data_IF_051217967583
#
_entry.id   IF_051217967583
#
_cell.length_a   1.000
_cell.length_b   1.000
_cell.length_c   1.000
_cell.angle_alpha   90.00
_cell.angle_beta   90.00
_cell.angle_gamma   90.00
#
_symmetry.space_group_name_H-M   'P 1'
#
loop_
_entity.id
_entity.type
_entity.pdbx_description
1 polymer ?
#
# COMPACT_ATOMS: atom_id res chain seq x y z
N UNK A 1 89.24 -4.51 5.94
CA UNK A 1 89.30 -4.89 4.21
C UNK A 1 88.50 -6.74 4.39
N UNK A 2 87.24 -6.92 4.76
CA UNK A 2 86.63 -8.05 4.99
C UNK A 2 85.32 -7.80 4.49
N UNK A 3 85.03 -8.02 2.93
CA UNK A 3 84.28 -9.10 2.41
C UNK A 3 83.14 -9.65 2.76
N UNK A 4 82.23 -8.83 1.85
CA UNK A 4 80.50 -9.64 1.52
C UNK A 4 80.60 -11.41 1.44
N UNK A 5 79.34 -11.61 2.00
CA UNK A 5 78.64 -12.76 1.59
C UNK A 5 77.42 -12.56 1.45
N UNK A 6 76.95 -12.22 0.27
CA UNK A 6 75.17 -12.16 -0.05
C UNK A 6 74.24 -13.36 0.59
N UNK A 7 73.61 -13.38 1.47
CA UNK A 7 72.14 -14.19 1.77
C UNK A 7 70.82 -13.67 1.80
N UNK A 8 70.19 -13.98 0.71
CA UNK A 8 69.33 -13.90 0.34
C UNK A 8 67.78 -14.39 1.00
N UNK A 9 67.29 -13.32 1.94
CA UNK A 9 66.07 -14.00 2.73
C UNK A 9 64.96 -13.49 1.67
N UNK A 10 64.22 -14.79 1.54
CA UNK A 10 62.90 -14.83 0.91
C UNK A 10 61.85 -14.18 2.14
N UNK A 11 60.99 -12.87 1.38
CA UNK A 11 59.82 -12.25 2.75
C UNK A 11 58.57 -13.17 1.52
N UNK A 12 58.23 -13.85 2.91
CA UNK A 12 56.41 -14.50 2.41
C UNK A 12 55.84 -13.48 2.58
N UNK A 13 54.92 -12.75 2.14
CA UNK A 13 53.98 -11.94 2.15
C UNK A 13 52.37 -12.56 2.56
N UNK A 14 51.96 -12.46 3.60
CA UNK A 14 50.78 -13.22 3.82
C UNK A 14 49.89 -12.08 3.72
N UNK A 15 49.08 -12.45 2.68
CA UNK A 15 48.08 -11.58 2.27
C UNK A 15 47.29 -11.72 3.07
N UNK A 16 46.58 -10.67 3.93
CA UNK A 16 45.61 -10.93 4.91
C UNK A 16 44.18 -10.40 4.41
N UNK A 17 43.53 -11.46 3.53
CA UNK A 17 42.52 -11.42 3.59
C UNK A 17 41.46 -10.71 4.09
N UNK A 18 41.13 -9.32 4.59
CA UNK A 18 39.95 -8.48 5.07
C UNK A 18 38.46 -9.24 4.27
N UNK A 19 37.44 -10.02 4.91
CA UNK A 19 36.24 -10.30 4.41
C UNK A 19 35.42 -8.99 4.57
N UNK A 20 35.96 -7.81 4.05
CA UNK A 20 34.87 -6.75 4.04
C UNK A 20 33.36 -7.00 3.58
N UNK A 21 32.30 -6.95 4.21
CA UNK A 21 30.65 -7.54 4.09
C UNK A 21 30.72 -6.47 3.22
N UNK A 22 30.14 -6.40 2.03
CA UNK A 22 30.02 -5.28 0.82
C UNK A 22 28.36 -4.51 1.73
N UNK A 23 28.16 -3.19 1.75
CA UNK A 23 26.84 -2.65 2.09
C UNK A 23 26.31 -3.09 0.73
N UNK A 24 24.76 -3.41 1.46
CA UNK A 24 23.49 -4.40 0.60
C UNK A 24 23.31 -2.74 0.09
N UNK A 25 23.45 -3.37 -1.44
CA UNK A 25 22.94 -2.40 -2.25
C UNK A 25 21.54 -1.64 -2.28
N UNK A 26 22.09 -0.58 -2.27
CA UNK A 26 20.70 0.52 -2.27
C UNK A 26 20.06 0.90 -3.45
N UNK A 27 18.24 0.64 -3.52
CA UNK A 27 18.11 0.86 -5.36
C UNK A 27 18.95 2.29 -5.23
N UNK A 28 18.98 2.64 -6.96
CA UNK A 28 19.34 3.42 -7.13
C UNK A 28 18.29 5.20 -7.04
N UNK A 29 18.55 6.13 -6.29
CA UNK A 29 17.12 7.01 -6.30
C UNK A 29 17.04 8.45 -7.15
N UNK A 30 16.38 8.43 -8.09
CA UNK A 30 16.01 9.27 -9.17
C UNK A 30 15.92 10.45 -8.08
N UNK A 31 16.70 11.38 -9.32
CA UNK A 31 17.39 12.65 -9.28
C UNK A 31 16.49 13.69 -8.72
N UNK A 32 15.46 13.97 -8.04
CA UNK A 32 14.24 15.19 -7.78
C UNK A 32 14.59 15.19 -6.39
N UNK A 33 15.41 14.45 -5.08
CA UNK A 33 15.41 14.56 -3.84
C UNK A 33 16.60 14.97 -3.70
N UNK A 34 16.22 15.76 -2.48
CA UNK A 34 17.45 16.49 -1.41
C UNK A 34 18.32 15.62 -0.64
N UNK A 35 19.69 15.73 -1.04
CA UNK A 35 20.59 14.65 -0.02
C UNK A 35 20.10 14.90 1.33
N UNK A 36 20.29 13.88 2.47
CA UNK A 36 20.03 14.42 3.95
C UNK A 36 21.10 14.97 4.22
N UNK A 37 20.63 16.10 5.11
CA UNK A 37 21.63 17.31 5.77
C UNK A 37 22.38 16.59 6.65
N UNK A 38 23.87 16.84 6.85
CA UNK A 38 24.58 16.24 7.97
C UNK A 38 24.46 16.80 8.84
N UNK A 39 24.72 15.40 10.18
CA UNK A 39 24.04 15.60 11.59
C UNK A 39 24.61 17.00 12.55
N UNK A 40 26.03 17.98 12.15
CA UNK A 40 26.12 19.19 12.89
C UNK A 40 25.18 20.36 11.78
N UNK A 41 24.62 20.14 11.04
CA UNK A 41 23.90 21.03 10.27
C UNK A 41 22.19 20.99 10.71
N UNK A 42 21.76 19.73 10.68
CA UNK A 42 20.00 19.32 11.53
C UNK A 42 20.60 19.77 12.57
N UNK A 43 21.88 19.50 13.65
CA UNK A 43 21.43 19.78 15.28
C UNK A 43 21.12 21.40 15.33
N UNK A 44 22.05 22.33 14.74
CA UNK A 44 21.90 23.65 14.73
C UNK A 44 20.51 24.39 13.78
N UNK A 45 20.01 23.35 12.83
CA UNK A 45 18.65 23.52 12.43
C UNK A 45 17.40 23.28 13.48
N UNK A 46 17.85 21.98 14.30
CA UNK A 46 17.12 21.85 15.61
C UNK A 46 16.87 22.96 16.79
N UNK A 47 17.77 23.41 16.92
CA UNK A 47 17.87 24.82 18.07
C UNK A 47 17.45 25.89 16.99
N UNK A 48 17.07 26.31 16.48
CA UNK A 48 16.35 27.49 15.64
C UNK A 48 15.25 26.60 15.55
N UNK A 49 14.20 25.85 15.20
CA UNK A 49 13.35 25.17 15.54
C UNK A 49 12.47 25.37 16.59
N UNK A 50 13.45 24.32 17.62
CA UNK A 50 12.49 24.30 18.93
C UNK A 50 12.61 25.65 19.72
N UNK A 51 13.56 26.77 19.08
CA UNK A 51 13.64 28.32 19.50
C UNK A 51 12.31 29.05 19.04
N UNK A 52 11.59 28.89 17.87
CA UNK A 52 10.68 29.53 17.08
C UNK A 52 9.37 28.62 17.69
N UNK A 53 9.38 27.83 18.13
CA UNK A 53 8.52 26.77 18.70
C UNK A 53 8.37 27.09 20.11
N UNK A 54 9.27 27.30 20.91
CA UNK A 54 9.63 27.26 22.23
C UNK A 54 8.00 27.06 23.49
N UNK A 55 7.45 27.93 23.01
CA UNK A 55 5.90 27.91 23.40
C UNK A 55 5.21 26.82 23.65
N UNK A 56 5.11 26.30 21.95
CA UNK A 56 4.24 24.51 21.52
C UNK A 56 5.05 23.76 22.01
N UNK A 57 6.69 23.27 22.04
CA UNK A 57 7.33 22.32 22.75
C UNK A 57 6.90 22.23 24.37
N UNK A 58 7.01 22.95 25.20
CA UNK A 58 6.23 23.36 26.45
C UNK A 58 5.29 22.01 27.01
N UNK A 59 4.34 22.64 25.86
CA UNK A 59 2.94 21.89 26.01
C UNK A 59 3.29 20.17 25.69
N UNK A 60 3.02 19.73 27.02
CA UNK A 60 3.07 18.17 26.82
C UNK A 60 1.74 16.81 26.67
N UNK A 61 0.76 17.45 26.60
CA UNK A 61 -0.63 16.31 26.42
C UNK A 61 -0.42 15.99 25.18
N UNK A 62 -0.96 14.79 24.68
CA UNK A 62 -1.21 14.40 23.80
C UNK A 62 -1.18 15.17 22.61
N UNK A 63 -2.62 15.87 22.52
CA UNK A 63 -3.38 16.35 22.10
C UNK A 63 -2.83 17.97 21.65
N UNK A 64 -1.80 18.42 22.23
CA UNK A 64 -1.02 19.73 21.88
C UNK A 64 0.26 19.06 20.98
N UNK A 65 0.80 18.08 21.35
CA UNK A 65 1.65 17.43 20.53
C UNK A 65 1.32 17.15 19.14
N UNK A 66 0.44 16.51 18.87
CA UNK A 66 -0.23 16.18 17.56
C UNK A 66 -1.28 17.89 17.10
N UNK A 67 -0.67 18.65 17.27
CA UNK A 67 -1.09 20.22 17.63
C UNK A 67 0.06 20.85 16.68
N UNK A 68 1.56 20.64 17.87
CA UNK A 68 2.25 21.58 17.22
C UNK A 68 2.47 20.47 15.98
N UNK A 69 2.65 19.15 15.97
CA UNK A 69 2.72 17.89 14.58
C UNK A 69 2.41 18.56 13.29
N UNK A 70 1.10 18.53 13.72
CA UNK A 70 0.48 19.52 12.27
C UNK A 70 1.14 20.68 11.68
N UNK A 71 1.74 21.94 13.01
CA UNK A 71 2.18 22.85 12.59
C UNK A 71 3.08 22.59 11.81
N UNK A 72 3.99 22.27 12.86
CA UNK A 72 5.71 21.43 11.96
C UNK A 72 5.80 20.81 10.44
N UNK A 73 4.64 19.90 10.34
CA UNK A 73 4.29 19.07 8.78
C UNK A 73 4.22 20.27 7.91
N UNK A 74 3.49 21.13 8.28
CA UNK A 74 2.53 22.39 7.31
C UNK A 74 3.89 23.19 7.45
N UNK A 75 4.57 23.46 8.22
CA UNK A 75 5.93 24.86 8.25
C UNK A 75 6.92 23.94 6.80
N UNK A 76 6.86 22.57 7.25
CA UNK A 76 8.04 21.97 6.26
C UNK A 76 7.45 22.01 4.97
N UNK A 77 6.23 21.69 4.70
CA UNK A 77 5.54 21.75 3.37
C UNK A 77 6.17 23.34 2.88
N UNK A 78 5.91 24.52 3.48
CA UNK A 78 6.02 25.89 3.03
C UNK A 78 7.35 26.03 3.06
N UNK A 79 8.75 25.59 4.16
CA UNK A 79 10.14 25.60 3.97
C UNK A 79 10.55 25.01 2.52
N UNK A 80 11.35 26.02 1.54
CA UNK A 80 11.73 25.50 0.44
C UNK A 80 13.27 26.16 0.31
N UNK A 81 13.44 26.88 0.72
CA UNK A 81 15.14 27.98 0.95
C UNK A 81 16.25 27.24 2.22
N UNK A 82 15.34 26.26 3.17
CA UNK A 82 15.95 25.67 3.97
C UNK A 82 16.11 24.06 4.24
N UNK A 83 16.41 23.39 3.48
CA UNK A 83 17.04 21.80 3.56
C UNK A 83 16.98 21.24 4.59
N UNK A 84 17.84 21.90 5.72
CA UNK A 84 17.84 21.50 6.79
C UNK A 84 17.00 21.58 7.99
N UNK A 85 15.97 22.91 8.25
CA UNK A 85 15.16 23.31 8.53
C UNK A 85 13.81 22.22 8.16
N UNK A 86 13.75 22.52 7.00
CA UNK A 86 12.72 21.37 6.09
C UNK A 86 12.57 19.71 6.87
N UNK A 87 14.06 19.42 6.53
CA UNK A 87 14.56 18.11 7.56
C UNK A 87 14.03 17.54 8.82
N UNK A 88 14.33 18.95 9.82
CA UNK A 88 13.79 18.99 10.97
C UNK A 88 12.49 18.89 11.29
N UNK A 89 11.81 19.91 11.06
CA UNK A 89 10.50 19.75 10.80
C UNK A 89 9.39 18.53 10.79
N UNK A 90 10.15 17.88 9.72
CA UNK A 90 9.35 17.02 9.33
C UNK A 90 9.84 15.41 10.42
N UNK A 91 10.76 15.87 10.47
CA UNK A 91 10.91 14.27 12.01
C UNK A 91 10.75 14.90 13.38
N UNK A 92 10.88 16.46 13.53
CA UNK A 92 9.86 16.87 14.79
C UNK A 92 8.33 16.26 14.60
N UNK A 93 7.74 16.75 13.55
CA UNK A 93 6.20 16.58 13.32
C UNK A 93 6.14 15.06 13.71
N UNK A 94 7.09 14.27 12.89
CA UNK A 94 6.54 12.83 13.01
C UNK A 94 6.92 11.87 14.65
N UNK A 95 8.08 13.08 15.25
CA UNK A 95 8.17 12.00 16.39
C UNK A 95 6.56 12.83 17.75
N UNK A 96 6.66 13.95 17.36
CA UNK A 96 5.50 14.50 18.24
C UNK A 96 4.29 14.00 17.94
N UNK A 97 3.83 13.64 16.92
CA UNK A 97 2.42 13.18 16.32
C UNK A 97 2.40 11.38 16.97
N UNK A 98 4.19 10.88 17.12
CA UNK A 98 3.67 9.43 17.91
C UNK A 98 4.06 10.00 19.16
N UNK A 99 4.26 10.31 19.59
CA UNK A 99 4.04 10.86 21.22
C UNK A 99 2.56 11.07 21.12
N UNK A 100 1.83 12.08 20.60
CA UNK A 100 1.01 11.96 20.81
C UNK A 100 -0.20 11.09 20.40
N UNK A 101 0.14 10.14 20.08
CA UNK A 101 -0.58 8.49 19.40
C UNK A 101 -1.17 8.76 17.94
N UNK A 102 -1.33 9.70 17.26
CA UNK A 102 -1.73 9.93 15.94
C UNK A 102 -0.73 9.36 15.00
N UNK A 103 -1.36 7.91 14.53
CA UNK A 103 -0.97 7.23 13.67
C UNK A 103 -0.58 6.95 12.28
N UNK A 104 -1.88 7.85 11.85
CA UNK A 104 -2.10 8.50 10.69
C UNK A 104 -1.59 10.30 10.53
N UNK A 105 -0.97 10.90 11.08
CA UNK A 105 -0.15 11.77 10.92
C UNK A 105 1.35 11.91 11.47
N UNK A 106 1.57 10.92 11.63
CA UNK A 106 3.07 10.24 12.24
C UNK A 106 3.38 9.53 10.47
N UNK A 107 2.42 9.04 9.90
CA UNK A 107 2.88 8.22 8.73
C UNK A 107 2.77 9.03 7.79
N UNK A 108 2.28 10.17 7.69
CA UNK A 108 2.42 11.10 6.68
C UNK A 108 3.55 12.14 6.88
N UNK A 109 4.35 12.57 7.74
CA UNK A 109 5.59 13.62 8.04
C UNK A 109 6.63 12.14 7.65
N UNK A 110 6.57 10.80 8.10
CA UNK A 110 7.22 10.17 7.80
C UNK A 110 6.95 10.07 6.04
N UNK A 111 6.54 9.60 5.35
CA UNK A 111 6.06 9.89 3.58
C UNK A 111 6.48 11.34 3.31
N UNK A 112 6.34 12.39 3.67
CA UNK A 112 6.54 13.90 3.67
C UNK A 112 7.97 13.98 3.51
N UNK A 113 9.20 13.25 4.86
CA UNK A 113 10.64 13.11 4.84
C UNK A 113 11.00 12.89 3.35
N UNK A 114 10.26 11.24 3.28
CA UNK A 114 11.37 10.69 1.65
C UNK A 114 9.99 11.42 0.55
N UNK A 115 9.62 11.92 0.40
CA UNK A 115 9.12 12.64 -0.58
C UNK A 115 10.23 13.65 -0.63
N UNK A 116 10.69 14.38 0.21
CA UNK A 116 11.92 15.73 0.30
C UNK A 116 13.22 15.31 0.10
N UNK A 117 13.59 14.14 0.77
CA UNK A 117 14.79 13.90 0.81
C UNK A 117 15.08 12.55 0.69
N UNK A 118 16.48 11.69 0.09
CA UNK A 118 17.26 10.91 0.09
C UNK A 118 16.89 9.62 1.02
N UNK A 119 15.99 9.77 1.67
CA UNK A 119 15.81 8.72 3.03
C UNK A 119 15.59 7.47 2.41
N UNK A 120 15.84 6.39 3.23
CA UNK A 120 15.58 4.83 3.09
C UNK A 120 14.02 5.06 3.68
N UNK A 121 13.01 4.67 2.76
CA UNK A 121 11.72 4.99 2.90
C UNK A 121 11.24 3.81 4.16
N UNK A 122 12.00 2.62 4.11
CA UNK A 122 11.60 1.33 5.11
C UNK A 122 11.83 1.92 6.39
N UNK A 123 13.19 2.09 6.69
CA UNK A 123 13.73 2.42 7.87
C UNK A 123 12.94 3.76 8.84
N UNK A 124 12.44 4.41 7.60
CA UNK A 124 12.18 6.06 8.34
C UNK A 124 10.95 5.73 9.06
N UNK A 125 10.31 4.71 8.04
CA UNK A 125 9.02 4.24 8.20
C UNK A 125 8.95 3.33 9.54
N UNK A 126 9.86 2.50 9.53
CA UNK A 126 10.55 1.69 10.91
C UNK A 126 10.36 2.63 12.05
N UNK A 127 11.24 3.74 11.87
CA UNK A 127 11.67 4.53 12.82
C UNK A 127 10.08 5.11 13.68
N UNK A 128 9.44 5.65 12.58
CA UNK A 128 8.19 6.03 12.89
C UNK A 128 7.24 5.19 13.60
N UNK A 129 7.14 3.82 13.25
CA UNK A 129 6.25 3.02 14.11
C UNK A 129 6.70 2.49 15.42
N UNK A 130 8.39 2.03 15.84
CA UNK A 130 8.83 1.76 17.62
C UNK A 130 8.61 3.18 17.95
N UNK A 131 8.88 4.58 17.46
CA UNK A 131 8.65 5.40 18.44
C UNK A 131 7.02 5.13 18.61
N UNK A 132 5.76 5.51 17.91
CA UNK A 132 4.51 4.69 18.14
C UNK A 132 4.32 3.87 19.45
N UNK A 133 5.09 2.71 19.26
CA UNK A 133 5.30 1.93 19.82
C UNK A 133 5.36 1.84 20.76
N UNK A 134 6.45 2.78 21.27
CA UNK A 134 7.09 3.15 22.59
C UNK A 134 6.36 4.18 23.53
N UNK A 135 5.25 5.46 22.62
CA UNK A 135 4.78 5.90 23.15
C UNK A 135 3.62 5.73 23.99
N UNK A 136 3.10 4.34 23.18
CA UNK A 136 2.07 3.46 23.54
C UNK A 136 0.29 4.31 23.69
N UNK A 137 0.54 5.41 23.38
CA UNK A 137 -0.50 6.72 23.20
C UNK A 137 -1.53 6.46 22.31
N UNK A 138 -1.13 5.35 21.10
CA UNK A 138 -2.30 5.37 19.93
C UNK A 138 -3.19 3.91 20.32
N UNK A 139 -4.32 3.95 19.38
CA UNK A 139 -4.96 2.94 19.38
C UNK A 139 -4.24 1.78 19.50
N UNK A 140 -4.48 0.77 19.64
CA UNK A 140 -3.68 -0.34 19.73
C UNK A 140 -3.65 -0.78 18.35
N UNK A 141 -5.34 -1.35 17.82
CA UNK A 141 -6.06 -2.17 16.68
C UNK A 141 -4.68 -0.95 15.66
N UNK A 142 -4.85 0.01 15.73
CA UNK A 142 -4.76 0.89 14.19
C UNK A 142 -2.79 0.77 14.44
N UNK A 143 -2.24 0.89 15.41
CA UNK A 143 -0.98 0.88 15.50
C UNK A 143 -0.35 -0.66 14.58
N UNK A 144 -1.35 -1.86 15.36
CA UNK A 144 -0.70 -3.40 14.32
C UNK A 144 -1.01 -2.96 12.95
N UNK A 145 -2.14 -3.24 12.38
CA UNK A 145 -2.97 -2.75 11.69
C UNK A 145 -2.00 -1.97 10.52
N UNK A 146 -1.33 -1.09 11.15
CA UNK A 146 0.30 0.49 10.53
C UNK A 146 1.06 -0.56 10.44
N UNK A 147 1.27 -1.06 11.56
CA UNK A 147 2.86 -1.73 11.54
C UNK A 147 2.61 -3.27 10.42
N UNK A 148 1.56 -3.91 10.32
CA UNK A 148 1.34 -4.93 9.46
C UNK A 148 1.35 -4.69 8.04
N UNK A 149 0.29 -3.62 7.81
CA UNK A 149 0.58 -2.69 6.45
C UNK A 149 2.27 -2.42 5.76
N UNK A 150 3.12 -2.01 6.84
CA UNK A 150 4.42 -1.26 6.87
C UNK A 150 5.20 -2.73 7.06
N UNK A 151 5.05 -3.98 7.37
CA UNK A 151 6.12 -5.40 7.25
C UNK A 151 6.01 -5.85 5.84
N UNK A 152 4.56 -5.59 5.06
CA UNK A 152 4.63 -5.66 4.09
C UNK A 152 5.36 -5.15 2.78
N UNK A 153 4.99 -4.00 2.98
CA UNK A 153 5.75 -3.01 2.18
C UNK A 153 7.52 -3.74 2.11
N UNK A 154 7.76 -3.77 3.71
CA UNK A 154 9.52 -3.92 3.87
C UNK A 154 9.58 -5.06 3.16
N UNK A 155 8.73 -6.35 3.36
CA UNK A 155 8.45 -7.78 2.22
C UNK A 155 9.03 -7.23 1.09
N UNK A 156 8.04 -6.59 0.55
CA UNK A 156 7.97 -5.92 -0.96
C UNK A 156 9.31 -5.72 -1.14
N UNK A 157 10.04 -4.46 -0.72
CA UNK A 157 11.31 -4.59 -0.78
C UNK A 157 12.47 -4.79 -0.44
N UNK A 158 12.24 -5.82 -0.52
CA UNK A 158 13.26 -6.91 0.35
C UNK A 158 13.78 -6.80 1.44
N UNK A 159 13.46 -6.34 2.39
CA UNK A 159 13.87 -5.50 3.87
C UNK A 159 13.50 -6.34 4.85
N UNK A 160 13.56 -7.45 5.04
CA UNK A 160 13.37 -8.33 5.57
C UNK A 160 13.79 -8.13 6.98
N UNK A 161 15.14 -7.79 7.38
CA UNK A 161 14.81 -7.67 8.89
C UNK A 161 14.14 -6.06 9.76
N UNK A 162 14.07 -5.31 8.85
CA UNK A 162 12.85 -4.15 8.79
C UNK A 162 11.65 -4.52 9.00
N UNK A 163 11.13 -5.82 8.77
CA UNK A 163 9.86 -6.25 8.04
C UNK A 163 9.51 -6.69 9.72
N UNK A 164 10.73 -7.68 9.90
CA UNK A 164 10.83 -8.60 11.19
C UNK A 164 10.60 -7.36 12.31
N UNK A 165 10.80 -6.14 12.71
CA UNK A 165 10.95 -4.67 13.44
C UNK A 165 9.98 -4.79 13.60
N UNK A 166 9.38 -4.29 12.27
CA UNK A 166 7.89 -3.27 12.42
C UNK A 166 7.00 -5.21 12.79
N UNK A 167 7.04 -6.38 12.95
CA UNK A 167 6.36 -7.32 13.15
C UNK A 167 5.65 -7.36 14.69
N UNK A 168 7.52 -6.97 15.29
CA UNK A 168 7.37 -7.26 16.43
C UNK A 168 6.33 -5.84 17.03
N UNK A 169 6.47 -4.44 16.56
CA UNK A 169 5.38 -3.72 17.00
C UNK A 169 4.17 -3.48 16.84
N UNK A 170 4.03 -4.64 15.68
CA UNK A 170 2.30 -5.04 15.39
C UNK A 170 1.76 -6.00 16.23
N UNK A 171 2.79 -7.02 16.80
CA UNK A 171 2.67 -7.89 17.92
C UNK A 171 2.27 -7.30 19.35
N UNK A 172 3.43 -6.27 19.81
CA UNK A 172 3.37 -5.87 21.33
C UNK A 172 1.76 -4.79 21.09
N UNK A 173 1.04 -4.18 19.73
CA UNK A 173 0.21 -3.73 19.87
C UNK A 173 -0.97 -4.60 19.47
N UNK A 174 -1.26 -5.38 19.14
CA UNK A 174 -1.98 -6.48 18.67
C UNK A 174 -2.01 -7.46 20.15
N UNK A 175 -1.31 -7.64 21.15
CA UNK A 175 -1.41 -8.56 22.68
C UNK A 175 -2.45 -7.14 23.59
N UNK A 176 -2.61 -6.16 22.71
CA UNK A 176 -3.65 -4.99 23.66
C UNK A 176 -4.58 -4.21 23.32
N UNK A 177 -4.75 -5.21 21.85
CA UNK A 177 -6.33 -5.24 21.50
C UNK A 177 -7.36 -5.83 21.61
N UNK A 178 -8.56 -5.25 22.37
CA UNK A 178 -9.73 -5.93 22.55
C UNK A 178 -10.58 -6.84 21.49
N UNK A 179 -11.45 -7.19 21.45
CA UNK A 179 -12.25 -7.77 20.50
C UNK A 179 -11.92 -8.28 19.05
N UNK A 180 -10.90 -9.16 18.64
CA UNK A 180 -10.31 -9.36 17.23
C UNK A 180 -9.23 -10.26 17.32
N UNK A 181 -9.04 -11.37 16.10
CA UNK A 181 -8.27 -12.60 16.20
C UNK A 181 -6.86 -11.85 16.01
N UNK A 182 -6.63 -10.56 15.96
CA UNK A 182 -5.06 -9.87 15.33
C UNK A 182 -3.86 -10.21 16.30
N UNK A 183 -3.88 -10.98 17.23
CA UNK A 183 -3.20 -11.19 17.81
C UNK A 183 -2.21 -12.95 16.48
N UNK A 184 -3.38 -13.42 16.38
CA UNK A 184 -3.12 -14.37 15.41
C UNK A 184 -3.10 -14.50 13.79
N UNK A 185 -3.08 -13.12 13.85
CA UNK A 185 -2.81 -12.53 12.46
C UNK A 185 -1.25 -12.07 12.09
N UNK A 186 -0.66 -11.59 13.28
CA UNK A 186 0.47 -10.94 13.79
C UNK A 186 1.37 -12.03 13.10
N UNK A 187 1.17 -12.91 14.43
CA UNK A 187 1.65 -14.34 14.61
C UNK A 187 2.07 -15.22 13.37
N UNK A 188 1.03 -15.15 12.48
CA UNK A 188 0.72 -16.10 11.46
C UNK A 188 2.26 -15.62 10.71
N UNK A 189 1.92 -14.18 10.17
CA UNK A 189 2.69 -13.33 9.41
C UNK A 189 4.02 -13.37 10.24
N UNK A 190 4.41 -13.54 11.33
CA UNK A 190 5.53 -13.38 11.75
C UNK A 190 6.39 -15.08 11.06
N UNK A 191 5.61 -15.97 11.38
CA UNK A 191 6.09 -16.96 10.85
C UNK A 191 6.74 -16.76 9.15
N UNK A 192 5.52 -16.27 8.44
CA UNK A 192 5.67 -16.38 7.00
C UNK A 192 6.91 -15.39 6.37
N UNK A 193 7.20 -14.25 7.34
CA UNK A 193 8.22 -13.41 6.39
C UNK A 193 9.33 -13.83 7.75
N UNK A 194 9.51 -15.39 8.40
CA UNK A 194 10.28 -15.67 8.95
C UNK A 194 10.79 -16.55 7.87
N UNK A 195 9.80 -18.01 6.89
CA UNK A 195 9.68 -18.69 6.01
C UNK A 195 10.46 -17.69 4.53
N UNK A 196 10.19 -16.92 4.30
CA UNK A 196 10.62 -16.09 3.27
C UNK A 196 11.69 -15.29 2.99
N UNK A 197 12.36 -15.08 4.27
CA UNK A 197 13.78 -14.28 4.29
C UNK A 197 14.68 -15.50 4.20
N UNK A 198 14.55 -16.71 4.99
CA UNK A 198 15.35 -18.42 4.69
C UNK A 198 15.66 -18.32 3.06
N UNK A 199 14.76 -18.13 2.05
CA UNK A 199 14.60 -18.33 0.72
C UNK A 199 15.38 -17.05 -0.09
N UNK A 200 15.03 -16.00 0.69
CA UNK A 200 15.14 -14.51 0.12
C UNK A 200 16.64 -14.48 -0.77
N UNK A 201 17.87 -15.03 -0.06
CA UNK A 201 19.04 -15.04 -0.66
C UNK A 201 19.51 -15.16 -1.90
N UNK A 202 18.71 -16.95 -1.93
CA UNK A 202 18.55 -17.67 -3.22
C UNK A 202 17.81 -16.89 -4.37
N UNK A 203 16.52 -16.52 -3.97
CA UNK A 203 16.31 -16.05 -5.45
C UNK A 203 16.60 -14.41 -5.58
N UNK A 204 17.54 -13.46 -4.83
CA UNK A 204 18.43 -12.43 -4.92
C UNK A 204 19.79 -12.94 -5.78
N UNK A 205 20.09 -14.46 -6.11
CA UNK A 205 21.08 -15.27 -6.51
C UNK A 205 20.74 -15.43 -8.15
N UNK A 206 19.12 -15.72 -7.97
CA UNK A 206 18.20 -15.51 -9.53
C UNK A 206 18.05 -14.49 -9.99
N UNK A 207 17.62 -13.47 -9.35
CA UNK A 207 17.62 -12.34 -10.02
C UNK A 207 18.46 -11.16 -10.54
N UNK A 208 19.83 -11.56 -9.83
CA UNK A 208 21.50 -11.47 -10.19
C UNK A 208 22.04 -12.55 -11.79
N UNK A 209 21.40 -13.64 -11.52
CA UNK A 209 21.20 -14.52 -12.93
C UNK A 209 20.35 -13.63 -13.82
N UNK A 210 19.17 -13.68 -13.63
CA UNK A 210 18.39 -12.89 -15.19
C UNK A 210 19.16 -11.63 -15.53
N UNK A 211 19.36 -11.10 -14.14
CA UNK A 211 20.41 -9.93 -14.74
C UNK A 211 21.23 -9.71 -15.67
N UNK A 212 22.61 -11.10 -15.43
CA UNK A 212 22.99 -11.34 -16.34
C UNK A 212 23.08 -12.15 -18.22
N UNK A 213 21.61 -13.16 -17.61
CA UNK A 213 20.93 -13.89 -18.68
C UNK A 213 19.56 -13.30 -18.27
N UNK A 214 18.72 -12.32 -19.61
CA UNK A 214 17.51 -12.94 -18.79
C UNK A 214 16.52 -14.05 -20.43
N UNK A 215 17.08 -14.82 -20.18
CA UNK A 215 16.98 -15.91 -20.87
C UNK A 215 17.05 -17.42 -20.16
N UNK A 216 17.32 -17.13 -18.73
CA UNK A 216 17.69 -18.13 -18.38
C UNK A 216 16.33 -18.72 -17.57
N UNK A 217 15.35 -19.50 -18.03
CA UNK A 217 14.29 -20.26 -17.93
C UNK A 217 14.50 -20.80 -16.64
N UNK A 218 15.47 -21.38 -15.72
CA UNK A 218 15.30 -21.88 -15.09
C UNK A 218 15.23 -20.79 -13.79
N UNK A 219 16.30 -19.90 -13.25
CA UNK A 219 16.00 -19.23 -12.84
C UNK A 219 14.57 -17.75 -12.27
N UNK A 220 14.00 -17.68 -14.22
CA UNK A 220 12.60 -17.21 -13.99
C UNK A 220 12.06 -18.17 -12.89
N UNK A 221 11.88 -19.25 -13.50
CA UNK A 221 11.05 -19.89 -12.30
C UNK A 221 11.49 -20.16 -11.19
N UNK A 222 12.07 -20.33 -10.74
CA UNK A 222 12.63 -19.89 -9.47
C UNK A 222 12.40 -18.67 -8.77
N UNK A 223 12.76 -17.43 -9.55
CA UNK A 223 12.44 -16.19 -8.91
C UNK A 223 10.71 -16.26 -9.22
N UNK A 224 10.54 -16.34 -10.29
CA UNK A 224 8.57 -16.52 -10.50
C UNK A 224 7.82 -17.19 -9.15
N UNK A 225 8.24 -18.36 -8.85
CA UNK A 225 8.02 -19.00 -7.45
C UNK A 225 8.16 -18.35 -5.97
N UNK A 226 8.98 -17.97 -6.37
CA UNK A 226 9.41 -16.74 -4.89
C UNK A 226 8.56 -15.62 -5.28
N UNK A 227 8.13 -15.05 -6.02
CA UNK A 227 7.43 -13.79 -5.81
C UNK A 227 6.30 -13.87 -5.76
N UNK A 228 5.55 -15.27 -6.41
CA UNK A 228 3.76 -15.09 -6.55
C UNK A 228 4.01 -16.11 -5.29
N UNK A 229 4.80 -17.12 -5.09
CA UNK A 229 3.86 -18.18 -4.71
C UNK A 229 4.09 -17.82 -2.64
N UNK A 230 5.67 -17.14 -2.55
CA UNK A 230 5.55 -16.51 -1.43
C UNK A 230 5.89 -15.44 -0.77
N UNK A 231 6.17 -14.32 -1.40
CA UNK A 231 5.52 -12.53 -1.22
C UNK A 231 4.46 -12.32 -2.15
N UNK A 232 3.59 -12.94 -2.86
CA UNK A 232 2.12 -12.89 -3.08
C UNK A 232 2.25 -11.76 -4.03
N UNK A 233 3.61 -11.85 -4.66
CA UNK A 233 4.05 -10.19 -6.23
C UNK A 233 3.59 -10.77 -7.21
N UNK A 234 1.83 -11.52 -7.47
CA UNK A 234 1.82 -12.03 -8.71
C UNK A 234 2.48 -11.01 -9.86
N UNK A 235 2.44 -9.56 -9.84
CA UNK A 235 2.59 -8.65 -10.61
C UNK A 235 4.16 -9.05 -11.60
N UNK A 236 5.03 -8.88 -10.17
CA UNK A 236 6.56 -9.49 -10.66
C UNK A 236 6.87 -10.70 -11.37
N UNK A 237 5.91 -11.63 -10.42
CA UNK A 237 5.99 -13.31 -10.62
C UNK A 237 5.83 -13.41 -12.29
N UNK A 238 4.45 -13.32 -12.42
CA UNK A 238 3.88 -13.61 -13.57
C UNK A 238 4.47 -13.76 -14.82
N UNK A 239 4.74 -12.34 -14.76
CA UNK A 239 6.37 -12.48 -16.51
C UNK A 239 7.53 -13.67 -16.40
N UNK A 240 7.88 -13.97 -14.40
CA UNK A 240 9.02 -14.73 -14.84
C UNK A 240 8.27 -16.14 -14.80
N UNK A 241 7.57 -16.25 -14.41
CA UNK A 241 6.65 -17.51 -14.57
C UNK A 241 6.47 -18.24 -15.58
N UNK A 242 5.90 -16.82 -16.49
CA UNK A 242 5.63 -17.31 -17.92
C UNK A 242 6.79 -17.90 -18.75
N UNK A 243 8.30 -17.13 -18.17
CA UNK A 243 9.52 -17.99 -18.68
C UNK A 243 10.00 -19.04 -18.16
N UNK A 244 8.97 -19.51 -17.11
CA UNK A 244 9.75 -20.67 -16.65
C UNK A 244 9.86 -21.77 -17.68
N UNK A 245 10.62 -22.92 -16.96
CA UNK A 245 11.11 -24.52 -17.85
C UNK A 245 10.00 -25.41 -17.23
N UNK A 246 8.82 -24.69 -16.22
CA UNK A 246 8.03 -25.68 -15.67
C UNK A 246 6.96 -25.43 -16.52
N UNK A 247 6.24 -26.36 -17.40
CA UNK A 247 5.45 -26.03 -18.22
C UNK A 247 3.93 -26.06 -17.68
N UNK A 248 3.70 -26.23 -16.96
CA UNK A 248 2.35 -26.54 -16.22
C UNK A 248 2.20 -24.61 -15.25
N UNK A 249 3.42 -24.00 -14.81
CA UNK A 249 3.24 -22.53 -14.31
C UNK A 249 3.80 -22.31 -15.39
N UNK A 250 4.09 -22.18 -16.24
CA UNK A 250 4.35 -21.10 -17.93
C UNK A 250 3.22 -21.76 -18.17
N UNK A 251 2.16 -22.42 -18.44
CA UNK A 251 1.11 -22.26 -18.93
C UNK A 251 -0.06 -21.35 -18.58
N UNK A 252 -0.03 -21.49 -17.00
CA UNK A 252 -0.84 -20.89 -15.86
C UNK A 252 -0.79 -19.26 -16.01
N UNK A 253 0.38 -19.23 -16.10
CA UNK A 253 1.22 -17.92 -15.77
C UNK A 253 0.54 -16.94 -16.94
N UNK A 254 1.01 -17.46 -18.18
CA UNK A 254 0.57 -17.27 -19.94
C UNK A 254 -0.55 -16.65 -19.94
N UNK A 255 -1.82 -17.89 -19.27
CA UNK A 255 -2.73 -17.70 -19.42
C UNK A 255 -3.45 -16.27 -18.50
N UNK A 256 -2.71 -16.43 -17.19
CA UNK A 256 -3.09 -15.42 -16.46
C UNK A 256 -2.79 -13.81 -16.96
N UNK A 257 -1.70 -13.61 -17.45
CA UNK A 257 -1.47 -12.66 -17.98
C UNK A 257 -2.18 -12.09 -19.05
N UNK A 258 -2.47 -13.13 -19.77
CA UNK A 258 -3.82 -12.80 -20.53
C UNK A 258 -4.99 -11.95 -20.60
N UNK A 259 -4.73 -11.67 -19.17
CA UNK A 259 -6.40 -11.08 -18.43
C UNK A 259 -8.07 -11.55 -19.07
N UNK A 260 -8.26 -12.92 -19.43
CA UNK A 260 -9.47 -13.33 -19.86
C UNK A 260 -10.54 -12.24 -19.53
N UNK A 261 -11.47 -11.93 -20.63
CA UNK A 261 -12.55 -11.07 -20.64
C UNK A 261 -13.45 -12.24 -20.50
N UNK A 262 -13.80 -13.07 -21.15
CA UNK A 262 -14.63 -14.60 -20.71
C UNK A 262 -14.99 -14.85 -19.14
N UNK A 263 -15.79 -14.88 -18.54
CA UNK A 263 -16.04 -15.16 -17.50
C UNK A 263 -15.90 -16.87 -17.27
N UNK A 264 -15.95 -18.04 -18.70
CA UNK A 264 -15.60 -19.33 -18.56
C UNK A 264 -14.09 -19.24 -18.66
N UNK A 265 -13.34 -18.52 -19.15
CA UNK A 265 -12.06 -18.36 -19.57
C UNK A 265 -11.67 -17.39 -18.29
N UNK A 266 -12.06 -16.70 -17.39
CA UNK A 266 -11.47 -16.40 -16.00
C UNK A 266 -11.21 -17.89 -15.07
N UNK A 267 -12.55 -18.44 -15.50
CA UNK A 267 -12.60 -20.22 -14.37
C UNK A 267 -11.42 -20.70 -14.80
N UNK A 268 -11.26 -20.95 -15.81
CA UNK A 268 -10.56 -22.15 -16.35
C UNK A 268 -8.91 -21.58 -15.88
N UNK A 269 -8.42 -20.54 -16.26
CA UNK A 269 -7.80 -19.77 -15.23
C UNK A 269 -7.61 -20.19 -13.67
N UNK A 270 -8.62 -19.73 -13.16
CA UNK A 270 -8.69 -20.24 -11.46
C UNK A 270 -8.68 -21.99 -11.28
N UNK A 271 -9.50 -22.55 -12.05
CA UNK A 271 -9.67 -24.31 -12.49
C UNK A 271 -7.31 -24.43 -12.11
N UNK A 272 -7.03 -23.51 -12.88
CA UNK A 272 -5.36 -24.28 -13.24
C UNK A 272 -4.81 -23.95 -12.26
N UNK A 273 -5.10 -22.82 -11.78
CA UNK A 273 -4.38 -22.30 -10.44
C UNK A 273 -4.60 -23.40 -9.43
N UNK A 274 -5.92 -23.77 -9.03
CA UNK A 274 -6.20 -24.67 -8.08
C UNK A 274 -5.30 -25.90 -8.15
N UNK A 275 -5.63 -26.24 -9.49
CA UNK A 275 -4.90 -27.50 -9.69
C UNK A 275 -3.40 -27.89 -9.46
N UNK A 276 -2.60 -27.01 -9.95
CA UNK A 276 -1.57 -26.62 -9.66
C UNK A 276 -1.41 -26.98 -7.49
N UNK A 277 -2.18 -25.84 -7.68
CA UNK A 277 -2.61 -26.04 -5.71
C UNK A 277 -1.63 -27.47 -5.25
N UNK A 278 -2.93 -28.64 -5.79
CA UNK A 278 -2.82 -29.70 -5.23
C UNK A 278 -1.54 -30.25 -5.42
N UNK A 279 -0.33 -29.66 -6.06
CA UNK A 279 0.65 -30.40 -5.88
C UNK A 279 2.21 -29.60 -5.19
N UNK A 280 1.62 -28.46 -4.30
CA UNK A 280 1.73 -28.14 -3.14
C UNK A 280 1.88 -27.87 -2.43
N UNK A 281 2.62 -27.62 -1.32
CA UNK A 281 2.00 -27.67 0.05
C UNK A 281 1.99 -26.90 1.34
N UNK A 282 1.79 -26.21 2.16
CA UNK A 282 2.43 -25.22 3.10
C UNK A 282 1.52 -23.85 2.29
N UNK A 283 2.56 -22.92 2.24
CA UNK A 283 2.02 -21.45 1.95
C UNK A 283 2.41 -21.11 0.13
N UNK A 284 2.54 -22.57 -0.17
CA UNK A 284 2.65 -22.16 -1.99
C UNK A 284 1.35 -22.88 -2.41
N UNK A 285 1.02 -23.87 -1.31
CA UNK A 285 -0.40 -24.35 -2.02
C UNK A 285 -1.36 -23.11 -1.96
N UNK A 286 -1.20 -22.24 -0.08
CA UNK A 286 -2.35 -21.08 -0.19
C UNK A 286 -2.46 -20.30 -0.77
N UNK A 287 -1.30 -19.61 -1.85
CA UNK A 287 -0.91 -18.47 -2.40
C UNK A 287 -1.65 -18.78 -3.88
N UNK A 288 -1.55 -20.40 -4.31
CA UNK A 288 -2.12 -20.82 -5.55
C UNK A 288 -3.39 -20.69 -5.05
N UNK A 289 -3.61 -21.54 -4.24
CA UNK A 289 -4.92 -21.29 -4.26
C UNK A 289 -5.86 -20.11 -4.50
N UNK A 290 -5.74 -18.92 -3.61
CA UNK A 290 -5.98 -17.67 -3.38
C UNK A 290 -5.64 -17.23 -4.37
N UNK A 291 -4.91 -17.05 -5.54
CA UNK A 291 -4.85 -16.41 -6.94
C UNK A 291 -5.97 -17.29 -7.49
N UNK A 292 -6.47 -18.54 -7.63
CA UNK A 292 -7.59 -19.39 -8.01
C UNK A 292 -8.60 -18.45 -7.55
N UNK A 293 -9.09 -18.06 -6.51
CA UNK A 293 -9.83 -17.54 -5.62
C UNK A 293 -10.69 -16.20 -6.09
N UNK A 294 -9.17 -15.44 -6.28
CA UNK A 294 -9.15 -13.70 -7.19
C UNK A 294 -9.76 -14.38 -8.43
N UNK A 295 -9.13 -15.23 -9.41
CA UNK A 295 -9.85 -15.41 -10.56
C UNK A 295 -11.42 -15.89 -10.73
N UNK A 296 -12.06 -16.67 -9.60
CA UNK A 296 -13.58 -17.00 -9.51
C UNK A 296 -14.18 -15.81 -9.08
N UNK A 297 -13.73 -15.10 -8.51
CA UNK A 297 -14.39 -13.64 -8.11
C UNK A 297 -14.33 -12.16 -8.94
N UNK A 298 -13.24 -13.20 -10.04
CA UNK A 298 -13.87 -11.67 -11.49
C UNK A 298 -14.67 -12.43 -12.46
N UNK A 299 -14.78 -14.01 -12.01
CA UNK A 299 -16.00 -14.42 -12.99
C UNK A 299 -17.67 -13.66 -13.05
N UNK A 300 -17.88 -13.24 -11.86
CA UNK A 300 -19.33 -12.62 -11.00
C UNK A 300 -19.91 -13.56 -11.16
N UNK A 301 -21.60 -13.90 -11.27
CA UNK A 301 -22.92 -14.46 -11.40
C UNK A 301 -23.03 -15.16 -13.16
N UNK A 302 -21.85 -14.89 -13.78
CA UNK A 302 -21.82 -14.86 -15.16
C UNK A 302 -21.48 -16.75 -15.19
N UNK A 303 -21.12 -17.06 -14.46
CA UNK A 303 -20.69 -19.18 -14.02
C UNK A 303 -21.93 -19.60 -14.20
N UNK A 304 -21.89 -20.92 -14.51
CA UNK A 304 -23.53 -21.25 -14.92
C UNK A 304 -22.95 -22.72 -14.85
N UNK A 305 -23.97 -23.85 -14.08
CA UNK A 305 -24.34 -24.90 -13.95
C UNK A 305 -22.79 -25.54 -13.01
N UNK A 306 -22.48 -26.78 -13.27
CA UNK A 306 -21.36 -27.29 -11.99
C UNK A 306 -19.75 -26.46 -12.28
N UNK A 307 -19.41 -25.10 -13.08
CA UNK A 307 -18.45 -24.38 -12.73
C UNK A 307 -19.01 -23.42 -10.97
N UNK A 308 -20.07 -23.10 -11.00
CA UNK A 308 -20.58 -21.79 -10.22
C UNK A 308 -20.55 -23.14 -8.80
N UNK A 309 -21.15 -23.94 -8.56
CA UNK A 309 -20.64 -24.94 -8.05
C UNK A 309 -19.41 -25.05 -7.27
N UNK A 310 -18.35 -25.40 -8.07
CA UNK A 310 -17.08 -25.60 -7.98
C UNK A 310 -16.59 -24.17 -7.63
N UNK A 311 -16.54 -23.16 -8.33
CA UNK A 311 -15.95 -21.60 -7.68
C UNK A 311 -16.69 -21.33 -6.63
N UNK A 312 -17.65 -21.62 -5.41
CA UNK A 312 -18.03 -21.35 -4.85
C UNK A 312 -17.70 -22.42 -3.67
N UNK A 313 -17.48 -23.21 -4.08
CA UNK A 313 -16.82 -25.11 -2.68
C UNK A 313 -15.96 -24.05 -2.68
N UNK A 314 -14.14 -23.94 -3.83
CA UNK A 314 -12.96 -23.42 -3.20
C UNK A 314 -13.27 -22.38 -2.95
N UNK A 315 -13.91 -20.96 -3.14
CA UNK A 315 -14.00 -19.79 -2.25
C UNK A 315 -14.19 -20.41 -0.51
N UNK A 316 -15.34 -20.86 -0.36
CA UNK A 316 -15.90 -21.16 0.57
C UNK A 316 -14.67 -21.77 1.82
N UNK A 317 -14.08 -22.68 0.62
CA UNK A 317 -12.39 -23.45 1.28
C UNK A 317 -11.72 -22.36 1.84
N UNK A 318 -11.79 -21.88 1.19
CA UNK A 318 -10.95 -20.57 0.89
C UNK A 318 -11.23 -19.30 1.99
N UNK A 319 -12.15 -19.22 2.61
CA UNK A 319 -12.64 -18.29 3.15
C UNK A 319 -11.69 -17.18 4.25
N UNK A 320 -11.86 -18.42 5.21
CA UNK A 320 -11.32 -18.26 6.33
C UNK A 320 -9.63 -17.26 5.84
N UNK A 321 -9.00 -18.16 5.18
CA UNK A 321 -7.54 -17.59 4.83
C UNK A 321 -7.45 -16.06 3.72
N UNK A 322 -9.10 -16.27 3.25
CA UNK A 322 -9.40 -14.75 2.12
C UNK A 322 -9.54 -13.71 3.21
N UNK A 323 -10.33 -14.23 4.43
CA UNK A 323 -10.60 -13.29 5.26
C UNK A 323 -9.31 -12.84 6.37
N UNK A 324 -8.48 -13.65 6.39
CA UNK A 324 -6.91 -13.05 7.60
C UNK A 324 -5.97 -12.66 6.17
N UNK A 325 -6.02 -12.64 4.97
CA UNK A 325 -5.35 -11.78 4.05
C UNK A 325 -6.06 -10.64 3.71
N UNK A 326 -7.80 -10.43 3.48
CA UNK A 326 -8.23 -9.19 3.73
C UNK A 326 -8.81 -8.21 4.78
N UNK A 327 -8.09 -8.76 5.65
CA UNK A 327 -7.57 -7.89 7.38
C UNK A 327 -6.69 -7.14 7.26
N UNK A 328 -5.82 -7.94 6.43
CA UNK A 328 -4.28 -6.39 5.99
C UNK A 328 -5.03 -5.58 4.74
N UNK A 329 -4.44 -4.34 5.26
CA UNK A 329 -4.88 -3.44 4.47
C UNK A 329 -4.53 -4.11 2.80
N UNK A 330 -5.44 -4.13 1.70
CA UNK A 330 -5.44 -4.89 0.73
C UNK A 330 -4.44 -4.71 -0.14
N UNK A 331 -3.46 -6.14 0.24
CA UNK A 331 -2.35 -6.49 -0.95
C UNK A 331 -3.21 -7.21 -2.42
N UNK A 332 -3.77 -6.69 -3.65
CA UNK A 332 -3.99 -6.71 -4.69
C UNK A 332 -4.11 -5.29 -5.62
N UNK A 333 -4.08 -5.32 -7.18
CA UNK A 333 -3.20 -4.70 -7.70
C UNK A 333 -2.55 -3.04 -7.38
N UNK A 334 -1.59 -2.87 -7.53
CA UNK A 334 -1.35 -1.41 -7.05
C UNK A 334 -2.29 -0.10 -6.58
N UNK A 335 -2.56 -0.30 -5.72
CA UNK A 335 -3.12 0.80 -4.68
C UNK A 335 -2.39 1.84 -4.53
N UNK A 336 -2.32 3.25 -4.79
CA UNK A 336 -0.78 3.41 -4.97
C UNK A 336 -0.64 4.03 -3.15
N UNK A 337 0.30 3.78 -2.76
CA UNK A 337 1.23 4.99 -1.47
C UNK A 337 0.92 6.19 -1.85
N UNK A 338 -0.15 6.76 -2.67
CA UNK A 338 0.23 7.95 -2.91
C UNK A 338 -1.05 8.78 -2.01
N UNK A 339 -0.76 10.24 -1.50
CA UNK A 339 -2.04 10.78 -0.31
C UNK A 339 -3.21 10.98 -1.60
N UNK A 340 -3.94 10.05 -0.77
CA UNK A 340 -5.65 10.54 -1.32
C UNK A 340 -5.76 12.06 -1.62
N UNK A 341 -6.18 12.92 -2.22
CA UNK A 341 -6.45 13.71 -2.67
C UNK A 341 -8.14 14.20 -2.97
N UNK A 342 -8.52 14.68 -2.03
CA UNK A 342 -10.24 14.69 -1.70
C UNK A 342 -10.20 15.14 -3.16
N UNK A 343 -11.64 15.28 -3.59
CA UNK A 343 -11.86 15.82 -5.17
C UNK A 343 -13.42 16.05 -4.82
N UNK A 344 -14.12 15.95 -3.93
CA UNK A 344 -15.54 16.12 -3.27
C UNK A 344 -15.61 15.69 -1.68
N UNK A 345 -16.54 16.26 -1.28
CA UNK A 345 -16.67 16.23 -0.03
C UNK A 345 -17.84 16.86 0.68
N UNK A 346 -19.42 16.48 0.46
CA UNK A 346 -20.54 17.15 0.87
C UNK A 346 -21.70 16.52 0.63
N UNK A 347 -22.89 16.66 1.48
CA UNK A 347 -24.00 15.82 1.41
C UNK A 347 -24.91 16.62 0.05
N UNK A 348 -24.03 17.72 -0.44
CA UNK A 348 -24.56 18.36 -1.82
C UNK A 348 -24.16 17.70 -2.98
N UNK A 349 -24.63 17.02 -3.71
CA UNK A 349 -23.94 16.72 -4.65
C UNK A 349 -24.04 17.82 -5.73
N UNK A 350 -24.53 18.93 -5.86
CA UNK A 350 -24.91 19.63 -6.62
C UNK A 350 -23.55 20.58 -6.94
N UNK A 351 -22.41 20.50 -5.71
CA UNK A 351 -21.16 20.98 -5.47
C UNK A 351 -20.30 20.60 -6.44
N UNK A 352 -20.84 19.34 -6.95
CA UNK A 352 -19.98 18.30 -7.85
C UNK A 352 -19.05 19.10 -8.96
N UNK A 353 -17.92 18.94 -9.49
CA UNK A 353 -17.39 19.35 -10.74
C UNK A 353 -17.36 21.07 -10.21
N UNK A 354 -17.27 21.81 -9.28
CA UNK A 354 -17.45 23.25 -8.54
C UNK A 354 -16.09 23.20 -8.54
N UNK A 355 -15.89 25.00 -7.92
CA UNK A 355 -14.44 25.38 -7.38
C UNK A 355 -15.38 25.43 -5.53
N UNK A 356 -16.10 24.78 -5.31
CA UNK A 356 -16.71 25.34 -3.81
C UNK A 356 -15.56 24.85 -2.75
N UNK A 357 -15.64 25.44 -1.89
CA UNK A 357 -14.62 25.48 -0.51
C UNK A 357 -14.92 25.89 0.69
N UNK A 358 -16.30 25.98 0.65
CA UNK A 358 -17.29 27.11 1.87
C UNK A 358 -17.10 26.11 3.33
N UNK A 359 -16.65 25.22 3.46
CA UNK A 359 -16.43 24.59 4.31
C UNK A 359 -15.65 23.45 4.63
N UNK A 360 -15.46 23.12 6.34
CA UNK A 360 -15.33 21.30 6.27
C UNK A 360 -15.88 20.06 5.64
N UNK A 361 -17.46 20.55 5.42
CA UNK A 361 -18.24 19.36 5.00
C UNK A 361 -18.84 19.92 3.15
N UNK A 362 -17.96 21.22 3.03
CA UNK A 362 -18.62 21.46 2.10
C UNK A 362 -17.29 21.98 0.99
N UNK A 363 -17.47 21.08 -0.04
CA UNK A 363 -15.36 20.80 -0.65
C UNK A 363 -16.21 20.01 -1.91
N UNK A 364 -15.55 21.08 -3.20
CA UNK A 364 -15.52 20.53 -4.89
C UNK A 364 -14.68 20.85 -5.27
N UNK A 365 -13.71 19.88 -6.03
CA UNK A 365 -12.58 20.59 -7.17
C UNK A 365 -13.61 20.26 -8.43
N UNK A 366 -13.19 21.35 -9.77
CA UNK A 366 -13.40 21.28 -10.68
C UNK A 366 -12.67 19.94 -11.41
N UNK A 367 -13.24 19.15 -11.59
CA UNK A 367 -12.79 17.68 -12.55
C UNK A 367 -11.67 18.06 -13.23
N UNK A 368 -11.69 19.09 -14.38
CA UNK A 368 -9.94 19.88 -14.75
C UNK A 368 -9.13 19.66 -13.99
N UNK A 369 -9.07 20.31 -12.77
CA UNK A 369 -8.36 19.98 -11.41
C UNK A 369 -7.70 18.86 -10.69
N UNK A 370 -8.45 17.66 -11.45
CA UNK A 370 -7.82 16.01 -11.09
C UNK A 370 -7.20 15.67 -11.51
N UNK A 371 -5.44 14.91 -11.31
CA UNK A 371 -4.73 14.63 -12.31
C UNK A 371 -4.95 13.78 -12.72
N UNK A 372 -4.75 13.72 -14.15
CA UNK A 372 -4.62 12.42 -15.19
C UNK A 372 -3.98 11.31 -15.28
N UNK A 373 -3.42 11.01 -13.81
CA UNK A 373 -2.85 9.86 -13.67
C UNK A 373 -3.43 9.16 -12.74
N UNK A 374 -4.92 9.35 -12.27
CA UNK A 374 -5.65 8.78 -11.34
C UNK A 374 -5.95 7.17 -11.79
N UNK A 375 -5.72 6.35 -10.80
CA UNK A 375 -6.32 4.86 -11.49
C UNK A 375 -7.38 4.36 -10.32
N UNK A 376 -7.60 4.74 -9.53
CA UNK A 376 -8.70 4.40 -8.28
C UNK A 376 -9.73 5.67 -7.75
N UNK A 377 -10.85 5.65 -7.49
CA UNK A 377 -11.78 6.58 -6.92
C UNK A 377 -12.57 5.73 -5.79
N UNK A 378 -12.17 6.34 -4.57
CA UNK A 378 -13.06 6.41 -3.42
C UNK A 378 -13.66 7.10 -2.57
N UNK A 379 -14.67 6.54 -2.50
CA UNK A 379 -16.33 7.07 -2.01
C UNK A 379 -16.57 6.32 -0.90
N UNK A 380 -16.27 7.46 0.73
CA UNK A 380 -16.62 7.22 1.95
C UNK A 380 -17.78 7.38 2.51
N UNK A 381 -18.58 6.36 2.81
CA UNK A 381 -19.47 6.96 3.74
C UNK A 381 -18.92 7.39 5.17
N UNK A 382 -19.16 8.80 5.38
CA UNK A 382 -17.98 8.92 6.92
C UNK A 382 -18.78 8.76 7.89
N UNK A 383 -20.16 9.19 8.11
CA UNK A 383 -20.97 8.99 9.54
C UNK A 383 -20.73 7.35 9.78
N UNK A 384 -20.52 6.78 9.41
CA UNK A 384 -20.39 4.45 9.23
C UNK A 384 -19.15 4.16 8.58
N UNK A 385 -18.29 5.35 8.31
CA UNK A 385 -16.88 4.82 7.76
C UNK A 385 -16.20 3.65 6.99
N UNK A 386 -17.40 3.40 6.56
CA UNK A 386 -17.35 2.70 5.55
C UNK A 386 -16.71 3.00 4.09
N UNK A 387 -16.20 2.58 3.37
CA UNK A 387 -15.42 3.14 1.66
C UNK A 387 -15.81 2.02 1.00
N UNK A 388 -15.70 2.48 -0.41
CA UNK A 388 -15.65 1.40 -1.53
C UNK A 388 -14.80 2.42 -2.42
N UNK A 389 -13.84 1.12 -2.80
CA UNK A 389 -12.68 1.86 -3.94
C UNK A 389 -13.16 0.73 -5.14
N UNK A 390 -13.18 1.97 -6.16
CA UNK A 390 -13.26 1.24 -7.58
C UNK A 390 -12.49 1.37 -8.55
N UNK A 391 -11.70 0.75 -9.96
CA UNK A 391 -11.19 0.95 -10.56
C UNK A 391 -11.49 2.95 -11.81
N UNK A 392 -10.52 3.59 -11.84
CA UNK A 392 -11.25 4.78 -12.52
C UNK A 392 -10.12 5.62 -13.10
N UNK A 393 -10.55 5.98 -14.17
CA UNK A 393 -9.52 7.45 -14.62
C UNK A 393 -10.28 8.47 -15.52
N UNK A 394 -9.68 9.56 -15.43
CA UNK A 394 -9.48 10.64 -15.80
C UNK A 394 -10.68 11.09 -16.54
N UNK A 395 -11.21 10.12 -17.55
CA UNK A 395 -11.91 10.47 -18.41
C UNK A 395 -13.20 10.04 -18.27
N UNK A 396 -13.55 9.13 -17.05
CA UNK A 396 -14.82 8.52 -16.78
C UNK A 396 -14.97 9.34 -15.60
N UNK A 397 -14.18 10.27 -15.10
CA UNK A 397 -14.49 11.04 -13.49
C UNK A 397 -16.03 11.69 -13.91
N UNK A 398 -16.27 12.48 -15.29
CA UNK A 398 -17.36 13.13 -15.57
C UNK A 398 -18.81 12.49 -16.15
N UNK A 399 -18.75 11.09 -16.36
CA UNK A 399 -19.19 9.97 -16.73
C UNK A 399 -20.32 9.20 -16.12
N UNK A 400 -21.07 8.54 -17.24
CA UNK A 400 -21.50 6.85 -16.23
C UNK A 400 -20.12 5.79 -16.71
N UNK A 401 -20.29 5.16 -15.77
CA UNK A 401 -19.32 3.95 -15.97
C UNK A 401 -19.49 2.92 -15.76
N UNK A 402 -19.38 1.55 -16.22
CA UNK A 402 -19.45 0.37 -15.15
C UNK A 402 -18.31 -0.45 -15.27
N UNK A 403 -17.67 -1.30 -14.70
CA UNK A 403 -16.44 -1.85 -14.25
C UNK A 403 -16.36 -2.63 -12.94
N UNK A 404 -15.92 -3.94 -13.39
CA UNK A 404 -15.58 -4.79 -12.25
C UNK A 404 -16.95 -5.10 -11.31
N UNK A 405 -18.14 -5.49 -11.56
CA UNK A 405 -19.12 -5.45 -11.37
C UNK A 405 -19.89 -4.29 -10.34
N UNK A 406 -19.00 -2.60 -10.31
CA UNK A 406 -19.57 -1.59 -9.78
C UNK A 406 -20.08 -0.62 -10.72
N UNK A 407 -20.76 0.18 -10.93
CA UNK A 407 -21.22 1.01 -11.83
C UNK A 407 -20.67 2.40 -11.02
N UNK A 408 -20.55 3.87 -11.44
CA UNK A 408 -20.47 4.81 -11.19
C UNK A 408 -20.71 5.99 -12.00
N UNK A 409 -21.40 7.31 -11.27
CA UNK A 409 -22.37 7.82 -11.94
C UNK A 409 -21.40 9.23 -11.59
N UNK A 410 -20.76 9.95 -12.59
CA UNK A 410 -19.99 10.87 -12.14
C UNK A 410 -20.46 11.90 -12.96
N UNK A 411 -21.73 11.53 -13.46
CA UNK A 411 -22.61 13.04 -14.25
C UNK A 411 -23.24 14.10 -13.99
N UNK A 412 -23.84 13.41 -12.42
CA UNK A 412 -24.55 14.54 -11.22
C UNK A 412 -25.84 14.84 -12.18
N UNK A 413 -26.35 14.18 -12.96
CA UNK A 413 -27.77 14.68 -14.12
C UNK A 413 -28.76 14.98 -13.01
N UNK A 414 -29.58 15.87 -13.14
CA UNK A 414 -30.85 15.96 -12.36
C UNK A 414 -31.78 15.21 -13.50
N UNK A 415 -32.18 13.80 -12.66
CA UNK A 415 -32.97 13.08 -13.30
C UNK A 415 -34.19 12.72 -11.96
N UNK A 416 -35.33 12.68 -12.18
CA UNK A 416 -36.65 12.05 -11.53
C UNK A 416 -36.30 13.34 -10.02
N UNK A 417 -36.53 14.38 -10.36
CA UNK A 417 -36.21 15.36 -9.58
C UNK A 417 -35.10 15.00 -8.28
N UNK A 418 -33.95 14.59 -8.82
CA UNK A 418 -32.87 14.19 -7.78
C UNK A 418 -31.47 14.34 -8.30
N UNK A 419 -30.37 14.61 -8.07
CA UNK A 419 -28.94 14.59 -8.19
C UNK A 419 -28.50 13.50 -8.03
N UNK A 420 -27.59 12.46 -9.04
CA UNK A 420 -27.33 11.41 -9.20
C UNK A 420 -26.12 11.42 -9.14
N UNK A 421 -25.23 11.03 -7.94
CA UNK A 421 -23.88 10.91 -8.05
C UNK A 421 -23.43 10.39 -6.87
N UNK A 422 -22.49 8.80 -7.68
CA UNK A 422 -21.68 7.75 -6.55
C UNK A 422 -21.84 6.54 -7.36
N UNK A 423 -21.11 5.92 -6.00
CA UNK A 423 -20.44 4.31 -6.89
C UNK A 423 -22.14 3.66 -6.46
N UNK A 424 -22.19 2.36 -7.53
CA UNK A 424 -23.25 1.72 -7.86
C UNK A 424 -22.74 0.10 -7.87
N UNK A 425 -23.59 -0.78 -7.22
CA UNK A 425 -23.22 -2.39 -8.12
C UNK A 425 -23.70 -2.52 -8.96
N UNK A 426 -23.22 -2.91 -9.99
CA UNK A 426 -23.83 -3.64 -11.35
C UNK A 426 -24.68 -4.91 -11.58
N UNK A 427 -24.31 -5.64 -10.80
CA UNK A 427 -24.27 -6.91 -10.93
C UNK A 427 -25.61 -7.79 -10.33
N UNK A 428 -26.76 -6.77 -9.86
CA UNK A 428 -27.89 -7.82 -9.60
C UNK A 428 -29.15 -6.80 -9.99
N UNK A 429 -30.53 -7.23 -10.55
CA UNK A 429 -31.18 -6.52 -10.81
C UNK A 429 -32.20 -7.05 -9.04
N UNK A 430 -32.09 -5.64 -8.17
CA UNK A 430 -32.86 -5.79 -7.12
C UNK A 430 -32.17 -5.69 -5.55
N UNK A 431 -31.32 -5.35 -5.15
CA UNK A 431 -30.71 -5.48 -3.68
C UNK A 431 -29.84 -4.19 -3.69
N UNK A 432 -29.70 -3.61 -2.31
CA UNK A 432 -28.41 -3.20 -1.69
C UNK A 432 -28.49 -4.06 -0.68
N UNK A 433 -26.93 -4.51 -0.12
CA UNK A 433 -25.97 -3.39 0.28
C UNK A 433 -24.54 -3.03 -0.01
N UNK A 434 -23.75 -2.20 -0.73
CA UNK A 434 -22.58 -1.75 -0.94
C UNK A 434 -22.55 -0.21 -0.98
N UNK A 435 -23.31 0.17 -1.47
CA UNK A 435 -23.75 1.36 -2.20
C UNK A 435 -23.26 2.71 -1.53
N UNK A 436 -22.21 3.67 -1.91
CA UNK A 436 -22.43 4.99 -0.92
C UNK A 436 -22.66 5.91 -2.46
N UNK A 437 -23.79 6.30 -2.48
CA UNK A 437 -24.42 7.40 -2.92
C UNK A 437 -24.95 8.36 -2.40
N UNK A 438 -25.02 10.00 -3.34
CA UNK A 438 -25.26 10.99 -3.32
C UNK A 438 -26.82 11.34 -3.42
N UNK A 439 -27.53 11.24 -3.02
CA UNK A 439 -28.74 11.45 -3.79
C UNK A 439 -29.91 13.00 -2.89
N UNK A 440 -29.64 13.76 -3.58
CA UNK A 440 -30.93 15.06 -2.72
C UNK A 440 -31.73 14.88 -4.02
N UNK A 441 -33.02 14.86 -3.41
CA UNK A 441 -34.01 15.05 -4.16
C UNK A 441 -35.22 16.24 -3.17
N UNK A 442 -35.93 17.00 -3.61
CA UNK A 442 -36.86 18.17 -3.49
C UNK A 442 -38.23 17.49 -3.51
N UNK A 443 -38.64 17.30 -1.95
CA UNK A 443 -40.20 17.16 -1.46
C UNK A 443 -40.68 16.21 -1.95
N UNK A 444 -41.42 15.43 -1.13
CA UNK A 444 -42.22 14.37 -0.74
C UNK A 444 -42.70 12.91 -2.07
N UNK A 445 -42.37 12.19 -1.39
CA UNK A 445 -43.06 10.94 -1.60
C UNK A 445 -42.32 9.87 -2.19
N UNK A 446 -41.86 8.63 -1.09
CA UNK A 446 -41.78 7.59 -1.73
C UNK A 446 -41.27 7.29 -3.25
N UNK A 447 -39.59 7.60 -3.56
CA UNK A 447 -38.81 6.45 -4.36
C UNK A 447 -37.86 5.92 -3.65
N UNK A 448 -37.71 4.93 -3.30
CA UNK A 448 -36.72 4.40 -2.50
C UNK A 448 -35.54 3.58 -3.37
N UNK A 449 -35.04 4.97 -4.15
CA UNK A 449 -34.02 4.07 -4.79
C UNK A 449 -32.67 4.35 -4.33
N UNK A 450 -31.72 3.35 -3.94
CA UNK A 450 -31.12 3.05 -3.19
C UNK A 450 -29.64 3.81 -2.45
N UNK A 451 -29.91 4.53 -1.64
CA UNK A 451 -28.90 5.72 -1.26
C UNK A 451 -28.94 5.80 0.32
N UNK A 452 -28.63 6.03 1.00
CA UNK A 452 -29.47 6.22 2.35
C UNK A 452 -29.27 7.57 2.77
N UNK A 453 -30.07 8.45 3.07
CA UNK A 453 -30.65 9.97 3.34
C UNK A 453 -29.48 10.21 4.52
N UNK A 454 -29.05 10.82 4.66
CA UNK A 454 -28.00 11.15 6.11
C UNK A 454 -26.35 11.07 6.43
N UNK A 455 -25.85 10.70 5.18
CA UNK A 455 -24.59 10.20 5.71
C UNK A 455 -23.63 11.03 4.90
N UNK A 456 -22.29 10.92 5.18
CA UNK A 456 -21.61 12.51 4.96
C UNK A 456 -20.58 11.57 3.62
N UNK A 457 -20.86 11.76 2.58
CA UNK A 457 -19.81 10.67 1.58
C UNK A 457 -18.59 11.85 1.61
N UNK A 458 -17.31 10.85 1.37
CA UNK A 458 -16.32 11.58 0.97
C UNK A 458 -15.52 10.89 -0.28
N UNK A 459 -15.22 11.77 -1.47
CA UNK A 459 -14.07 11.31 -2.87
C UNK A 459 -12.84 11.49 -2.76
N UNK A 460 -12.05 10.48 -3.10
CA UNK A 460 -10.79 10.73 -3.01
C UNK A 460 -10.34 10.23 -4.09
N UNK A 461 -9.31 10.86 -5.02
CA UNK A 461 -8.16 10.32 -6.27
C UNK A 461 -6.94 10.46 -5.48
N UNK A 462 -6.23 9.31 -5.90
CA UNK A 462 -4.49 9.27 -6.44
C UNK A 462 -4.14 10.82 -6.77
N UNK A 463 -2.70 11.64 -6.09
CA UNK A 463 -2.74 12.68 -6.78
C UNK A 463 -1.00 12.31 -7.26
N UNK A 464 -1.19 13.11 -9.07
CA UNK A 464 -0.26 12.89 -9.26
C UNK A 464 0.98 13.71 -9.56
N UNK A 465 2.13 13.19 -9.91
CA UNK A 465 3.42 14.59 -9.68
C UNK A 465 3.02 15.43 -11.16
N UNK A 466 2.89 16.60 -11.11
CA UNK A 466 3.41 17.63 -12.14
C UNK A 466 4.78 17.90 -12.46
N UNK A 467 5.24 17.35 -13.79
CA UNK A 467 6.37 18.02 -14.13
C UNK A 467 5.64 19.30 -14.25
N UNK A 468 6.32 20.19 -13.72
CA UNK A 468 6.12 21.75 -14.71
C UNK A 468 7.14 22.04 -15.80
N UNK A 469 6.73 22.20 -16.97
CA UNK A 469 7.90 23.61 -17.61
C UNK A 469 7.40 25.07 -17.64
#
# INVERSE_FOLDING_TARGET
MKRCSFIALAFIFVVLSGLTAAPQGTPPVTGDRLPVPTDPVVAEAEKVVRNVFKADFAKKKAADQVDLAKKLLKFGDETNDDPAAKFVLYREARNLAARGGDVPLTMTAADATTKAFDVNPVENKLAALEALGTARTSPARTLAEAALAAADEAVRADAYPAADRMLKVAAGAASRATGSNLAGVVAARVKDVAAIGKVAEAAAADRAALKANPNDSAAAGRLGKFLCLLKGDWDAGLPLLANSDDAKLKEAATRDLASPDASTSRAEVANRWWDIGETFDGAERLELRLRACYWYKQCGSELTGLDIVRAEKRQKEMAKAIELRGSRPASGPTGPTGSWKVIFRSDDATIWNTDTKSGRDQFAIPLAKVPADIRFLKLTEATKKRFVIIEMTKDRLGQVSEQDGYGWNGTNQSVYEGHHLGIYDSMQPGTTPGTVAIHLARGKGDYRGYGGLGTKPLLTAPGGRGTRK
#
